data_IF_346771380232
#
_entry.id   IF_346771380232
#
_cell.length_a   1.000
_cell.length_b   1.000
_cell.length_c   1.000
_cell.angle_alpha   90.00
_cell.angle_beta   90.00
_cell.angle_gamma   90.00
#
_symmetry.space_group_name_H-M   'P 1'
#
loop_
_entity.id
_entity.type
_entity.pdbx_description
1 polymer ?
#
# COMPACT_ATOMS: atom_id res chain seq x y z
N UNK A 1 -0.72 -9.46 -12.01
CA UNK A 1 -1.12 -7.94 -11.93
C UNK A 1 -0.36 -7.21 -11.05
N UNK A 2 0.50 -6.32 -11.89
CA UNK A 2 1.36 -5.18 -11.14
C UNK A 2 0.84 -3.85 -10.77
N UNK A 3 0.31 -3.62 -9.74
CA UNK A 3 -0.21 -2.27 -9.62
C UNK A 3 1.12 -1.06 -9.15
N UNK A 4 1.38 -0.20 -9.66
CA UNK A 4 2.36 0.67 -9.33
C UNK A 4 1.88 1.90 -8.06
N UNK A 5 2.16 1.84 -7.22
CA UNK A 5 1.35 2.59 -5.86
C UNK A 5 2.83 3.58 -5.90
N UNK A 6 2.04 4.14 -4.64
CA UNK A 6 3.33 5.06 -4.13
C UNK A 6 2.49 5.95 -2.58
N UNK A 7 3.58 5.19 -1.42
CA UNK A 7 3.09 6.00 -0.04
C UNK A 7 3.52 7.14 0.04
N UNK A 8 2.82 8.45 0.18
CA UNK A 8 3.90 9.50 1.04
C UNK A 8 5.31 9.39 0.22
N UNK A 9 5.16 9.73 -1.07
CA UNK A 9 6.47 10.14 -2.31
C UNK A 9 7.70 8.70 -1.66
N UNK A 10 7.48 8.13 -1.12
CA UNK A 10 8.01 6.68 -1.04
C UNK A 10 7.33 5.48 -2.02
N UNK A 11 8.74 4.85 -2.51
CA UNK A 11 8.47 3.86 -3.70
C UNK A 11 8.45 2.17 -2.57
N UNK A 12 8.83 2.50 -1.53
CA UNK A 12 8.85 1.42 -0.36
C UNK A 12 7.60 0.85 -0.05
N UNK A 13 6.56 0.42 -1.02
CA UNK A 13 5.32 0.10 -0.14
C UNK A 13 5.46 -1.24 1.02
N UNK A 14 6.73 -2.01 0.48
CA UNK A 14 6.43 -3.22 1.25
C UNK A 14 6.67 -3.20 2.70
N UNK A 15 7.29 -1.73 3.18
CA UNK A 15 7.55 -1.34 4.52
C UNK A 15 5.94 -1.29 5.34
N UNK A 16 4.92 -0.68 4.64
CA UNK A 16 4.01 0.46 4.92
C UNK A 16 3.03 -0.63 4.77
N UNK A 17 2.59 -1.68 3.63
CA UNK A 17 1.82 -3.17 3.63
C UNK A 17 2.23 -4.19 3.86
N UNK A 18 1.50 -4.59 4.20
CA UNK A 18 1.88 -6.73 4.33
C UNK A 18 0.48 -6.91 3.79
N UNK A 19 0.78 -7.54 2.60
CA UNK A 19 -0.51 -8.68 1.56
C UNK A 19 -0.44 -10.12 1.97
N UNK A 20 -1.37 -10.67 3.08
CA UNK A 20 -1.61 -11.88 2.48
C UNK A 20 -2.51 -12.26 1.84
N UNK A 21 -2.36 -13.93 1.81
CA UNK A 21 -3.23 -14.58 0.74
C UNK A 21 -5.11 -14.17 1.48
N UNK A 22 -4.94 -13.99 2.28
CA UNK A 22 -6.89 -13.26 3.02
C UNK A 22 -7.01 -12.42 3.13
N UNK A 23 -5.69 -11.72 4.18
CA UNK A 23 -6.43 -10.01 4.29
C UNK A 23 -4.83 -9.34 4.30
N UNK A 24 -4.94 -7.78 3.75
CA UNK A 24 -3.90 -6.79 3.75
C UNK A 24 -3.90 -6.23 5.01
N UNK A 25 -3.01 -5.91 5.78
CA UNK A 25 -2.53 -4.78 6.98
C UNK A 25 -1.47 -3.67 6.43
N UNK A 26 -2.40 -2.52 6.45
CA UNK A 26 -1.92 -1.21 6.07
C UNK A 26 -1.46 0.05 7.12
N UNK A 27 -0.50 0.64 6.46
CA UNK A 27 0.00 1.92 7.99
C UNK A 27 -1.37 2.72 7.59
N UNK A 28 -1.60 3.30 8.88
CA UNK A 28 -2.68 4.84 9.35
C UNK A 28 -1.58 5.75 8.77
N UNK A 29 -2.81 6.52 7.74
CA UNK A 29 -2.22 7.70 7.49
C UNK A 29 -1.36 8.01 5.85
N UNK A 30 -1.67 6.65 4.62
CA UNK A 30 -1.73 6.93 3.35
C UNK A 30 -2.96 7.86 2.68
N UNK A 31 -2.45 8.67 1.80
CA UNK A 31 -3.59 8.87 1.13
C UNK A 31 -4.35 8.11 0.59
N UNK A 32 -5.49 8.44 0.30
CA UNK A 32 -6.90 7.73 -0.53
C UNK A 32 -6.33 6.80 -2.12
N UNK A 33 -5.67 7.69 -3.01
CA UNK A 33 -5.17 7.07 -3.37
C UNK A 33 -4.39 5.62 -3.46
N UNK A 34 -3.48 5.87 -2.54
CA UNK A 34 -3.34 4.62 -2.03
C UNK A 34 -3.95 3.15 -1.92
N UNK A 35 -4.70 3.53 -1.49
CA UNK A 35 -6.29 2.24 -1.00
C UNK A 35 -7.44 2.63 -2.25
N UNK A 36 -7.30 3.20 -3.02
CA UNK A 36 -7.90 2.99 -4.26
C UNK A 36 -6.54 2.54 -5.42
N UNK A 37 -7.20 1.03 -5.89
CA UNK A 37 -7.15 -0.20 -6.30
C UNK A 37 -6.86 0.47 -7.52
#
# INVERSE_FOLDING_TARGET
>A
MAVRAQFESSNDIGVFARVTNAYCLVGIGGSENFYST
#
